data_IF_354145430395
#
_entry.id   IF_354145430395
#
_cell.length_a   1.000
_cell.length_b   1.000
_cell.length_c   1.000
_cell.angle_alpha   90.00
_cell.angle_beta   90.00
_cell.angle_gamma   90.00
#
_symmetry.space_group_name_H-M   'P 1'
#
loop_
_entity.id
_entity.type
_entity.pdbx_description
1 polymer ?
#
# COMPACT_ATOMS: atom_id res chain seq x y z
N UNK A 1 -24.24 16.53 23.60
CA UNK A 1 -25.61 15.39 23.79
C UNK A 1 -26.48 15.83 23.54
N UNK A 2 -27.60 15.90 22.14
CA UNK A 2 -28.75 15.83 22.33
C UNK A 2 -29.74 15.06 22.87
N UNK A 3 -30.46 15.12 23.79
CA UNK A 3 -31.51 14.52 24.41
C UNK A 3 -32.50 14.77 23.89
N UNK A 4 -33.00 13.48 22.79
CA UNK A 4 -34.08 13.31 21.96
C UNK A 4 -35.35 13.65 23.19
N UNK A 5 -36.20 14.84 23.05
CA UNK A 5 -37.66 14.31 24.07
C UNK A 5 -38.73 13.24 23.74
N UNK A 6 -38.69 12.94 25.63
CA UNK A 6 -39.59 11.69 25.72
C UNK A 6 -41.36 11.62 24.65
N UNK A 7 -41.10 12.31 23.70
CA UNK A 7 -42.60 12.36 23.04
C UNK A 7 -41.89 11.94 21.43
N UNK A 8 -40.26 11.83 21.16
CA UNK A 8 -40.31 11.00 20.59
C UNK A 8 -39.48 9.92 20.64
N UNK A 9 -39.43 9.46 21.79
CA UNK A 9 -38.78 8.03 22.13
C UNK A 9 -40.50 6.68 22.31
N UNK A 10 -41.51 7.74 22.44
CA UNK A 10 -43.09 7.03 22.19
C UNK A 10 -43.38 6.98 21.48
N UNK A 11 -43.08 8.05 20.40
CA UNK A 11 -43.59 7.75 18.97
C UNK A 11 -42.33 6.35 18.05
N UNK A 12 -41.25 6.62 18.60
CA UNK A 12 -41.04 5.56 18.06
C UNK A 12 -41.26 4.01 18.75
N UNK A 13 -41.65 4.08 19.67
CA UNK A 13 -41.95 2.54 20.29
C UNK A 13 -43.26 2.38 19.77
N UNK A 14 -44.30 3.28 19.42
CA UNK A 14 -45.53 2.89 19.15
C UNK A 14 -45.50 2.22 17.46
N UNK A 15 -44.15 2.84 16.34
CA UNK A 15 -44.05 2.59 15.43
C UNK A 15 -43.67 1.31 15.37
N UNK A 16 -42.86 0.42 16.66
CA UNK A 16 -42.21 -0.91 17.08
C UNK A 16 -44.03 -1.39 16.67
N UNK A 17 -44.09 -1.49 17.56
CA UNK A 17 -45.54 -2.77 18.06
C UNK A 17 -46.08 -2.80 17.52
N UNK A 18 -46.86 -2.13 15.91
CA UNK A 18 -47.52 -1.78 15.02
C UNK A 18 -47.26 -3.00 13.93
N UNK A 19 -45.95 -3.27 13.75
CA UNK A 19 -45.51 -4.20 13.16
C UNK A 19 -45.98 -5.63 13.30
N UNK A 20 -46.14 -6.10 14.90
CA UNK A 20 -46.46 -7.68 15.11
C UNK A 20 -48.07 -7.83 15.16
N UNK A 21 -48.41 -7.86 13.77
CA UNK A 21 -49.56 -9.08 13.56
C UNK A 21 -50.19 -8.94 12.22
N UNK A 22 -50.41 -10.24 12.09
CA UNK A 22 -50.79 -11.07 10.59
C UNK A 22 -49.39 -11.35 9.75
N UNK A 23 -48.99 -12.02 9.92
CA UNK A 23 -48.18 -13.37 8.80
C UNK A 23 -48.27 -14.38 9.69
N UNK A 24 -49.34 -15.51 9.98
CA UNK A 24 -49.34 -17.11 9.95
C UNK A 24 -50.06 -17.20 8.89
N UNK A 25 -48.76 -17.62 7.99
CA UNK A 25 -48.95 -19.24 6.81
C UNK A 25 -48.41 -19.89 6.12
N UNK A 26 -47.92 -20.44 5.81
CA UNK A 26 -46.92 -21.02 4.73
C UNK A 26 -45.46 -21.52 4.82
N UNK A 27 -45.00 -22.05 5.86
CA UNK A 27 -43.57 -22.11 5.68
C UNK A 27 -43.34 -22.85 3.50
N UNK A 28 -42.58 -21.86 3.57
CA UNK A 28 -42.15 -22.45 1.80
C UNK A 28 -41.08 -23.24 2.47
N UNK A 29 -40.79 -24.39 1.75
CA UNK A 29 -39.86 -25.52 1.94
C UNK A 29 -38.77 -25.06 1.48
N UNK A 30 -37.90 -23.98 2.08
CA UNK A 30 -36.60 -23.86 1.43
C UNK A 30 -35.88 -25.38 0.95
N UNK A 31 -35.77 -24.82 -0.03
CA UNK A 31 -34.76 -25.74 -1.25
C UNK A 31 -33.86 -25.12 -0.79
N UNK A 32 -32.96 -25.75 0.15
CA UNK A 32 -31.33 -25.06 0.07
C UNK A 32 -30.63 -25.09 -1.25
N UNK A 33 -30.75 -24.12 -1.87
CA UNK A 33 -29.98 -24.02 -3.41
C UNK A 33 -28.45 -23.43 -2.70
N UNK A 34 -28.00 -25.24 -2.28
CA UNK A 34 -26.58 -25.13 -2.16
C UNK A 34 -25.94 -23.67 -2.67
N UNK A 35 -25.47 -22.46 -2.31
CA UNK A 35 -24.69 -21.73 -2.97
C UNK A 35 -23.55 -22.21 -3.79
N UNK A 36 -23.02 -22.00 -5.06
CA UNK A 36 -22.08 -22.82 -5.82
C UNK A 36 -21.30 -22.86 -5.04
N UNK A 37 -19.95 -23.53 -5.13
CA UNK A 37 -18.95 -24.01 -4.52
C UNK A 37 -17.74 -22.78 -5.29
N UNK A 38 -17.33 -21.67 -4.77
CA UNK A 38 -16.43 -20.66 -5.53
C UNK A 38 -15.09 -21.10 -6.02
N UNK A 39 -15.20 -22.72 -5.32
CA UNK A 39 -13.81 -23.28 -6.14
C UNK A 39 -14.46 -24.57 -6.29
N UNK A 40 -14.59 -24.78 -7.37
CA UNK A 40 -14.90 -26.02 -8.35
C UNK A 40 -13.94 -26.83 -8.94
N UNK A 41 -12.88 -27.18 -9.01
CA UNK A 41 -11.93 -28.15 -9.66
C UNK A 41 -12.48 -28.85 -10.27
N UNK A 42 -13.77 -29.63 -10.56
CA UNK A 42 -14.43 -30.48 -11.54
C UNK A 42 -15.06 -29.94 -12.87
N UNK A 43 -14.68 -28.47 -12.90
CA UNK A 43 -15.60 -27.17 -14.01
C UNK A 43 -14.31 -27.03 -14.78
N UNK A 44 -13.03 -26.89 -14.71
CA UNK A 44 -11.87 -26.65 -15.22
C UNK A 44 -11.29 -27.26 -16.66
N UNK A 45 -10.45 -27.08 -16.95
CA UNK A 45 -10.37 -27.04 -18.55
C UNK A 45 -8.92 -27.56 -18.00
N UNK A 46 -8.33 -28.95 -17.86
CA UNK A 46 -7.07 -29.31 -18.20
C UNK A 46 -5.94 -28.89 -19.13
N UNK A 47 -5.01 -28.83 -19.32
CA UNK A 47 -4.03 -28.36 -20.40
C UNK A 47 -3.83 -29.98 -20.58
N UNK A 48 -2.79 -29.72 -21.44
CA UNK A 48 -2.25 -31.13 -22.36
C UNK A 48 -1.49 -31.60 -21.39
N UNK A 49 -1.32 -32.65 -21.02
CA UNK A 49 -0.07 -33.35 -19.83
C UNK A 49 1.43 -33.32 -20.17
N UNK A 50 1.22 -33.16 -21.14
CA UNK A 50 2.94 -32.55 -21.96
C UNK A 50 3.02 -30.74 -22.05
N UNK A 51 2.45 -30.17 -21.70
CA UNK A 51 2.27 -28.91 -21.82
C UNK A 51 3.38 -28.41 -20.92
N UNK A 52 4.00 -27.25 -21.03
CA UNK A 52 5.31 -26.78 -19.78
C UNK A 52 4.89 -25.08 -19.99
N UNK A 53 4.56 -24.57 -19.23
CA UNK A 53 4.20 -23.18 -19.04
C UNK A 53 5.79 -22.47 -18.69
N UNK A 54 5.72 -21.25 -19.25
CA UNK A 54 6.93 -19.94 -18.95
C UNK A 54 7.04 -19.80 -17.26
N UNK A 55 8.17 -19.99 -16.76
CA UNK A 55 8.08 -19.50 -15.32
C UNK A 55 7.82 -18.00 -15.31
N UNK A 56 8.45 -17.41 -16.21
CA UNK A 56 8.28 -15.82 -16.38
C UNK A 56 6.54 -15.48 -17.06
N UNK A 57 5.82 -15.98 -17.41
CA UNK A 57 4.82 -15.48 -17.24
C UNK A 57 3.38 -15.42 -15.79
N UNK A 58 4.23 -16.19 -15.07
CA UNK A 58 3.82 -16.17 -13.78
C UNK A 58 4.48 -15.34 -12.56
N UNK A 59 5.40 -14.44 -13.06
CA UNK A 59 5.45 -13.35 -12.18
C UNK A 59 4.28 -12.81 -11.73
N UNK A 60 4.06 -12.80 -10.51
CA UNK A 60 3.15 -12.15 -9.46
C UNK A 60 2.22 -10.82 -10.07
N UNK A 61 2.74 -9.88 -10.47
CA UNK A 61 2.45 -8.76 -10.52
C UNK A 61 2.77 -8.01 -11.51
N UNK A 62 1.98 -6.39 -11.77
CA UNK A 62 2.75 -5.84 -12.63
C UNK A 62 3.23 -4.68 -12.01
N UNK A 63 3.83 -3.27 -12.85
CA UNK A 63 3.32 -2.06 -12.18
C UNK A 63 2.16 -1.41 -12.50
N UNK A 64 2.29 -0.27 -11.30
CA UNK A 64 0.40 0.27 -10.92
C UNK A 64 -0.69 -0.84 -11.26
N UNK A 65 -0.66 -2.18 -10.34
CA UNK A 65 -1.51 -2.94 -10.63
C UNK A 65 -1.80 -3.17 -9.11
N UNK A 66 -3.06 -3.08 -8.99
CA UNK A 66 -3.79 -3.11 -7.49
C UNK A 66 -5.04 -4.44 -7.36
N UNK A 67 -4.52 -5.27 -6.35
CA UNK A 67 -5.44 -6.67 -6.40
C UNK A 67 -6.06 -6.19 -5.03
N UNK A 68 -7.51 -6.85 -5.39
CA UNK A 68 -8.08 -7.07 -4.01
C UNK A 68 -8.70 -8.54 -3.82
N UNK A 69 -8.65 -9.20 -2.74
CA UNK A 69 -9.13 -10.79 -2.29
C UNK A 69 -10.45 -10.20 -1.49
N UNK A 70 -10.60 -11.09 -1.30
CA UNK A 70 -12.55 -11.38 -0.76
C UNK A 70 -12.26 -11.13 0.76
N UNK A 71 -11.01 -11.24 1.41
CA UNK A 71 -10.82 -10.31 2.69
C UNK A 71 -11.13 -8.99 2.74
N UNK A 72 -10.84 -8.57 1.82
CA UNK A 72 -10.57 -7.16 1.70
C UNK A 72 -9.39 -6.37 1.53
N UNK A 73 -8.68 -7.55 1.87
CA UNK A 73 -6.68 -7.40 1.21
C UNK A 73 -6.99 -7.17 0.57
N UNK A 74 -5.53 -5.73 0.51
CA UNK A 74 -5.39 -5.05 -0.74
C UNK A 74 -4.00 -5.01 -0.91
N UNK A 75 -3.26 -5.60 -2.42
CA UNK A 75 -2.39 -5.65 -2.57
C UNK A 75 -1.38 -4.79 -3.53
N UNK A 76 -0.66 -3.58 -3.84
CA UNK A 76 -0.15 -2.45 -4.88
C UNK A 76 1.15 -3.07 -4.91
N UNK A 77 1.65 -3.00 -6.37
CA UNK A 77 3.14 -3.06 -6.88
C UNK A 77 3.75 -1.80 -5.81
N UNK A 78 4.69 -1.55 -5.19
CA UNK A 78 5.16 -0.74 -4.66
C UNK A 78 6.47 0.01 -5.17
N UNK A 79 7.16 -1.04 -5.59
CA UNK A 79 8.52 -1.29 -6.53
C UNK A 79 8.67 -2.42 -7.34
N UNK A 80 9.46 -2.38 -8.71
CA UNK A 80 9.40 -3.45 -9.50
C UNK A 80 10.61 -2.95 -10.20
N UNK A 81 11.73 -3.90 -9.96
CA UNK A 81 12.95 -3.97 -10.38
C UNK A 81 13.19 -4.96 -11.50
N UNK A 82 12.90 -4.90 -12.83
CA UNK A 82 13.30 -5.98 -13.73
C UNK A 82 14.41 -6.35 -14.35
N UNK A 83 15.48 -5.26 -14.11
CA UNK A 83 17.17 -5.86 -14.35
C UNK A 83 17.75 -6.35 -12.97
N UNK A 84 16.92 -6.33 -11.90
CA UNK A 84 17.77 -7.15 -10.87
C UNK A 84 16.66 -8.15 -10.77
N UNK A 85 15.07 -8.28 -11.26
CA UNK A 85 14.50 -9.38 -10.57
C UNK A 85 13.80 -9.21 -9.39
N UNK A 86 13.63 -7.79 -8.96
CA UNK A 86 12.65 -8.33 -7.52
C UNK A 86 11.57 -7.17 -7.27
N UNK A 87 10.40 -7.48 -6.81
CA UNK A 87 9.49 -6.45 -6.87
C UNK A 87 9.13 -6.49 -5.08
N UNK A 88 8.44 -5.51 -4.67
CA UNK A 88 7.71 -5.56 -3.54
C UNK A 88 6.35 -5.07 -3.49
N UNK A 89 5.67 -5.27 -2.97
CA UNK A 89 4.01 -5.41 -3.08
C UNK A 89 3.70 -4.79 -1.49
N UNK A 90 2.99 -3.48 -1.71
CA UNK A 90 2.36 -3.12 -0.20
C UNK A 90 1.03 -3.67 -0.55
N UNK A 91 0.97 -4.25 1.20
CA UNK A 91 -0.31 -5.06 1.58
C UNK A 91 -0.76 -4.45 2.61
N UNK A 92 -2.35 -4.23 2.55
CA UNK A 92 -3.13 -3.59 3.52
C UNK A 92 -4.11 -4.60 3.67
N UNK A 93 -4.10 -4.61 5.21
CA UNK A 93 -5.44 -5.65 5.59
C UNK A 93 -6.20 -5.02 6.64
N UNK A 94 -7.22 -4.19 6.94
CA UNK A 94 -7.71 -3.37 7.76
C UNK A 94 -6.55 -1.98 7.71
N UNK A 95 -6.30 -1.22 9.37
CA UNK A 95 -5.07 -0.78 9.34
C UNK A 95 -3.48 -1.51 9.02
N UNK A 96 -3.62 -2.58 9.21
CA UNK A 96 -1.93 -2.99 8.97
C UNK A 96 -1.98 -2.86 7.72
N UNK A 97 -0.55 -2.40 7.16
CA UNK A 97 0.59 -2.48 6.71
C UNK A 97 1.81 -3.22 6.80
N UNK A 98 1.85 -4.07 5.35
CA UNK A 98 2.94 -4.73 5.52
C UNK A 98 3.51 -5.18 3.59
N UNK A 99 4.37 -4.77 3.74
CA UNK A 99 5.31 -5.14 2.53
C UNK A 99 5.91 -6.30 2.42
N UNK A 100 5.08 -7.14 1.30
CA UNK A 100 6.09 -8.95 0.73
C UNK A 100 6.85 -8.17 -0.37
N UNK A 101 8.19 -8.70 0.13
CA UNK A 101 9.31 -8.98 -0.96
C UNK A 101 9.29 -10.35 -1.69
N UNK A 102 9.37 -10.03 -2.47
CA UNK A 102 9.87 -11.14 -4.33
C UNK A 102 11.11 -11.07 -5.06
N UNK A 103 11.74 -12.05 -5.31
CA UNK A 103 12.88 -12.26 -6.57
C UNK A 103 12.23 -13.19 -6.83
N UNK A 104 12.82 -12.95 -8.66
CA UNK A 104 12.78 -14.16 -9.60
C UNK A 104 14.05 -14.15 -10.66
N UNK A 105 14.53 -15.57 -10.88
CA UNK A 105 15.40 -15.82 -12.08
C UNK A 105 14.57 -17.25 -12.85
N UNK A 106 15.33 -17.73 -13.76
CA UNK A 106 15.10 -18.51 -14.50
C UNK A 106 14.64 -19.66 -14.36
N UNK A 107 14.37 -20.29 -13.04
CA UNK A 107 14.53 -21.59 -12.20
C UNK A 107 13.20 -21.10 -11.24
N UNK A 108 13.12 -19.99 -10.29
CA UNK A 108 12.56 -19.38 -9.15
C UNK A 108 11.56 -18.45 -9.18
N UNK A 109 10.53 -18.77 -8.67
CA UNK A 109 10.02 -17.65 -7.90
C UNK A 109 9.90 -17.62 -6.32
N UNK A 110 10.45 -16.46 -5.60
CA UNK A 110 11.06 -15.99 -4.16
C UNK A 110 9.97 -15.45 -3.54
N UNK A 111 10.11 -15.78 -2.53
CA UNK A 111 9.00 -14.66 -1.40
C UNK A 111 10.04 -14.65 -0.02
N UNK A 112 10.86 -13.64 0.17
CA UNK A 112 11.16 -13.27 1.06
C UNK A 112 11.36 -12.97 2.48
N UNK A 113 9.46 -12.81 2.43
CA UNK A 113 9.02 -12.96 3.44
C UNK A 113 8.39 -11.37 3.81
N UNK A 114 7.50 -10.96 4.63
CA UNK A 114 7.34 -9.32 4.78
C UNK A 114 8.08 -8.67 5.73
N UNK A 115 7.97 -7.40 5.59
CA UNK A 115 8.59 -6.27 6.21
C UNK A 115 7.19 -5.36 7.04
N UNK A 116 7.04 -5.26 8.12
CA UNK A 116 6.49 -3.67 8.61
C UNK A 116 7.50 -2.32 8.60
N UNK A 117 6.76 -1.68 7.47
CA UNK A 117 7.56 -0.37 7.24
C UNK A 117 7.28 0.26 8.37
N UNK A 118 8.64 0.66 8.81
CA UNK A 118 8.88 1.48 9.83
C UNK A 118 8.76 3.06 9.20
N UNK A 119 9.23 3.50 8.15
CA UNK A 119 9.34 4.38 7.27
C UNK A 119 8.34 4.08 5.85
N UNK A 120 7.36 4.90 5.51
CA UNK A 120 6.39 4.18 4.39
C UNK A 120 6.98 5.03 3.37
N UNK A 121 6.85 4.02 2.42
CA UNK A 121 7.30 4.26 1.01
C UNK A 121 8.89 4.11 0.77
N UNK A 122 9.35 3.14 1.49
CA UNK A 122 10.75 2.74 1.53
C UNK A 122 10.71 1.87 0.58
N UNK A 123 11.93 1.32 -0.20
CA UNK A 123 12.31 0.77 -0.74
C UNK A 123 13.34 -0.77 -0.17
N UNK A 124 12.33 -1.78 0.60
CA UNK A 124 13.36 -2.32 1.21
C UNK A 124 13.95 -3.73 0.51
N UNK A 125 13.49 -3.76 -0.60
CA UNK A 125 13.99 -4.45 -1.51
C UNK A 125 16.10 -4.66 -1.83
N UNK A 126 16.28 -2.75 -1.95
CA UNK A 126 17.52 -2.52 -1.82
C UNK A 126 18.30 -2.82 -0.49
N UNK A 127 17.57 -2.77 0.40
CA UNK A 127 18.06 -2.53 1.96
C UNK A 127 18.57 -4.23 2.03
N UNK A 128 17.51 -5.23 1.74
CA UNK A 128 17.90 -6.26 2.04
C UNK A 128 18.81 -7.25 0.83
N UNK A 129 18.92 -6.78 -0.31
CA UNK A 129 19.32 -6.92 -1.14
C UNK A 129 21.31 -6.80 -1.17
N UNK A 130 21.65 -5.55 0.08
CA UNK A 130 22.87 -5.17 0.26
C UNK A 130 23.02 -5.59 1.81
N UNK A 131 22.07 -5.96 2.22
CA UNK A 131 22.48 -6.20 4.29
C UNK A 131 22.42 -7.90 4.00
N UNK A 132 22.63 -8.69 2.76
CA UNK A 132 22.06 -10.61 3.30
C UNK A 132 21.07 -10.83 3.88
N UNK A 133 20.34 -10.03 4.13
CA UNK A 133 18.99 -10.16 5.29
C UNK A 133 17.91 -11.50 4.39
N UNK A 134 18.15 -12.11 2.99
CA UNK A 134 17.28 -12.64 2.76
C UNK A 134 17.61 -14.38 2.70
N UNK A 135 18.28 -14.31 3.73
CA UNK A 135 18.74 -15.94 4.21
C UNK A 135 17.75 -16.86 4.09
N UNK A 136 16.18 -16.93 4.02
CA UNK A 136 15.23 -17.33 3.93
C UNK A 136 13.67 -17.82 3.06
N UNK A 137 14.34 -17.64 1.27
CA UNK A 137 13.57 -17.54 0.77
C UNK A 137 12.33 -18.53 1.14
N UNK A 138 11.63 -18.25 0.59
CA UNK A 138 10.41 -19.37 0.54
C UNK A 138 10.13 -20.02 -1.42
N UNK A 139 10.47 -20.80 -1.67
CA UNK A 139 9.98 -20.82 -3.12
C UNK A 139 8.39 -21.10 -3.57
N UNK A 140 8.53 -20.10 -4.02
CA UNK A 140 6.90 -20.15 -4.82
C UNK A 140 6.89 -20.83 -5.93
N UNK A 141 7.48 -20.79 -6.53
CA UNK A 141 7.64 -21.42 -7.72
C UNK A 141 8.35 -22.13 -8.49
N UNK A 142 8.58 -23.24 -9.24
CA UNK A 142 10.11 -23.48 -9.57
C UNK A 142 10.08 -24.56 -10.81
N UNK A 143 10.32 -23.84 -11.70
CA UNK A 143 10.60 -24.72 -13.28
C UNK A 143 11.76 -25.45 -13.31
N UNK A 144 10.64 -26.93 -14.08
CA UNK A 144 9.83 -26.62 -15.19
C UNK A 144 8.28 -26.93 -14.78
N UNK A 145 7.78 -25.82 -15.12
CA UNK A 145 6.17 -25.63 -14.43
C UNK A 145 5.74 -27.22 -15.41
N UNK A 146 5.86 -27.71 -15.10
CA UNK A 146 5.26 -29.17 -15.60
C UNK A 146 4.09 -29.98 -14.30
N UNK A 147 3.39 -30.49 -14.87
CA UNK A 147 3.00 -31.70 -13.83
C UNK A 147 3.72 -32.50 -13.20
N UNK A 148 3.33 -32.93 -12.14
CA UNK A 148 4.60 -33.95 -11.25
C UNK A 148 6.03 -33.13 -10.76
N UNK A 149 6.04 -32.16 -11.03
CA UNK A 149 7.31 -31.23 -11.03
C UNK A 149 7.67 -31.00 -8.94
N UNK A 150 8.54 -31.23 -8.54
CA UNK A 150 8.17 -31.29 -7.39
C UNK A 150 9.76 -30.26 -6.76
N UNK A 151 9.35 -29.42 -5.38
CA UNK A 151 10.32 -28.64 -5.06
C UNK A 151 10.33 -28.58 -3.51
N UNK A 152 11.49 -28.26 -2.63
CA UNK A 152 11.63 -28.08 -1.14
C UNK A 152 11.16 -26.41 -1.50
N UNK A 153 9.95 -26.24 -0.89
CA UNK A 153 9.13 -24.96 -0.83
C UNK A 153 9.96 -24.00 0.18
N UNK A 154 10.77 -24.99 1.51
CA UNK A 154 11.01 -24.33 2.74
C UNK A 154 11.34 -25.57 3.32
N UNK A 155 12.37 -25.26 4.44
CA UNK A 155 13.16 -26.55 5.06
C UNK A 155 12.39 -27.33 5.57
N UNK A 156 11.08 -27.26 5.79
CA UNK A 156 10.25 -28.73 6.23
C UNK A 156 9.03 -28.73 5.38
N UNK A 157 8.92 -28.17 4.03
CA UNK A 157 7.87 -27.98 3.21
C UNK A 157 7.76 -28.35 1.70
N UNK A 158 7.56 -29.26 0.98
CA UNK A 158 7.41 -29.98 0.06
C UNK A 158 6.34 -29.54 -0.72
N UNK A 159 6.90 -28.86 -1.63
CA UNK A 159 5.16 -28.76 -3.23
C UNK A 159 5.64 -29.35 -4.06
N UNK A 160 4.42 -29.89 -5.04
CA UNK A 160 3.90 -30.09 -6.09
C UNK A 160 3.18 -29.76 -7.17
N UNK A 161 3.69 -29.48 -8.42
CA UNK A 161 2.60 -29.01 -9.26
C UNK A 161 1.58 -30.30 -9.52
N UNK A 162 0.25 -30.47 -9.19
CA UNK A 162 -0.23 -31.71 -9.30
C UNK A 162 -1.24 -31.45 -11.18
N UNK A 163 -1.23 -30.29 -11.08
CA UNK A 163 -2.55 -30.17 -12.37
C UNK A 163 -1.69 -28.63 -13.04
N UNK A 164 -1.76 -29.13 -14.35
CA UNK A 164 -2.12 -27.69 -15.40
C UNK A 164 -3.46 -27.14 -16.03
N UNK A 165 -3.69 -25.95 -15.73
CA UNK A 165 -4.92 -25.95 -16.57
C UNK A 165 -5.19 -24.74 -17.75
N UNK A 166 -5.78 -25.29 -18.77
CA UNK A 166 -6.07 -24.08 -19.95
C UNK A 166 -7.12 -23.15 -19.65
N UNK A 167 -8.20 -23.31 -18.72
CA UNK A 167 -9.23 -22.49 -18.67
C UNK A 167 -9.49 -22.96 -16.66
N UNK A 168 -9.80 -22.19 -15.97
CA UNK A 168 -10.34 -22.49 -14.61
C UNK A 168 -11.70 -21.24 -14.41
N UNK A 169 -12.58 -21.59 -13.67
CA UNK A 169 -13.40 -20.60 -12.97
C UNK A 169 -13.29 -20.54 -11.57
N UNK A 170 -13.11 -19.37 -11.28
CA UNK A 170 -13.12 -19.33 -9.50
C UNK A 170 -13.68 -17.52 -9.27
N UNK A 171 -14.80 -18.20 -8.21
CA UNK A 171 -15.33 -16.89 -7.74
C UNK A 171 -15.98 -16.10 -8.70
N UNK A 172 -16.17 -16.73 -9.98
CA UNK A 172 -17.49 -16.24 -10.78
C UNK A 172 -16.23 -15.56 -11.51
N UNK A 173 -15.17 -15.64 -11.70
CA UNK A 173 -14.54 -14.89 -12.77
C UNK A 173 -13.68 -16.34 -13.57
N UNK A 174 -13.00 -16.03 -14.77
CA UNK A 174 -12.58 -16.99 -15.87
C UNK A 174 -10.99 -16.56 -15.98
N UNK A 175 -10.38 -17.63 -15.65
CA UNK A 175 -8.85 -17.34 -15.76
C UNK A 175 -8.05 -18.28 -16.87
N UNK A 176 -7.23 -17.84 -17.29
CA UNK A 176 -6.25 -18.82 -18.75
C UNK A 176 -5.10 -19.00 -17.81
N UNK A 177 -4.65 -19.94 -18.57
CA UNK A 177 -3.09 -20.58 -18.52
C UNK A 177 -3.11 -20.85 -16.33
N UNK A 178 -3.28 -21.67 -15.53
CA UNK A 178 -3.51 -21.69 -14.64
C UNK A 178 -2.37 -23.00 -14.09
N UNK A 179 -1.78 -22.60 -13.14
CA UNK A 179 -1.29 -24.01 -12.26
C UNK A 179 -1.38 -24.08 -10.82
N UNK A 180 -1.76 -25.02 -10.56
CA UNK A 180 -2.48 -26.17 -9.01
C UNK A 180 -1.43 -26.50 -8.59
N UNK A 181 -0.56 -26.10 -7.65
CA UNK A 181 0.29 -26.54 -6.94
C UNK A 181 0.21 -26.66 -5.14
N UNK A 182 0.22 -28.35 -4.43
CA UNK A 182 -0.05 -28.84 -3.63
C UNK A 182 1.48 -28.70 -2.61
N UNK A 183 1.50 -27.77 -1.24
CA UNK A 183 1.72 -28.15 -0.29
C UNK A 183 1.65 -29.03 0.74
N UNK A 184 2.59 -29.52 1.02
CA UNK A 184 2.46 -30.63 2.41
C UNK A 184 2.93 -30.00 3.88
N UNK A 185 1.89 -29.75 4.49
CA UNK A 185 1.26 -29.33 5.75
C UNK A 185 0.93 -30.05 6.53
N UNK A 186 1.20 -29.77 7.93
CA UNK A 186 0.95 -31.04 9.50
C UNK A 186 0.03 -30.85 9.59
N UNK A 187 -1.15 -29.54 9.05
CA UNK A 187 -2.81 -29.21 9.01
C UNK A 187 -3.40 -30.04 7.79
N UNK A 188 -2.87 -30.16 6.75
CA UNK A 188 -3.52 -30.64 5.81
C UNK A 188 -2.93 -30.18 4.55
N UNK A 189 -3.14 -31.07 3.00
CA UNK A 189 -2.55 -30.00 2.18
C UNK A 189 -3.13 -28.68 1.70
N UNK A 190 -2.23 -27.91 1.38
CA UNK A 190 -2.09 -26.36 1.17
C UNK A 190 -2.38 -26.65 -0.54
N UNK A 191 -3.51 -26.00 -1.11
CA UNK A 191 -3.60 -26.04 -2.56
C UNK A 191 -3.86 -24.46 -2.94
N UNK A 192 -2.71 -24.26 -3.98
CA UNK A 192 -2.55 -22.84 -4.35
C UNK A 192 -2.58 -22.85 -5.92
N UNK A 193 -3.26 -21.73 -6.24
CA UNK A 193 -3.68 -21.83 -7.79
C UNK A 193 -3.27 -20.69 -7.98
N UNK A 194 -2.17 -20.80 -9.22
CA UNK A 194 -1.46 -19.13 -9.67
C UNK A 194 -1.67 -19.18 -11.17
N UNK A 195 -2.19 -18.22 -11.31
CA UNK A 195 -2.32 -17.95 -13.02
C UNK A 195 -1.79 -16.75 -13.40
N UNK A 196 -1.20 -17.03 -14.55
CA UNK A 196 -0.53 -16.63 -15.44
C UNK A 196 -0.35 -14.74 -15.81
N UNK A 197 0.45 -14.01 -14.93
CA UNK A 197 0.59 -12.75 -14.98
C UNK A 197 -0.68 -11.69 -13.59
N UNK A 198 -0.79 -13.08 -12.66
CA UNK A 198 -1.79 -12.66 -11.42
C UNK A 198 -0.86 -13.60 -10.34
N UNK A 199 -0.27 -14.24 -10.54
CA UNK A 199 0.11 -15.00 -9.61
C UNK A 199 -0.87 -15.97 -8.53
N UNK A 200 -0.59 -16.12 -7.33
CA UNK A 200 -1.65 -17.09 -6.56
C UNK A 200 -3.14 -16.15 -6.96
N UNK A 201 -4.33 -16.79 -6.87
CA UNK A 201 -5.37 -16.28 -7.57
C UNK A 201 -6.27 -17.04 -6.06
N UNK A 202 -6.12 -18.06 -5.73
CA UNK A 202 -7.15 -19.26 -4.80
C UNK A 202 -6.17 -19.60 -3.87
N UNK A 203 -6.32 -19.91 -2.44
CA UNK A 203 -5.15 -20.63 -1.65
C UNK A 203 -6.34 -21.31 -0.73
N UNK A 204 -6.18 -22.24 -0.79
CA UNK A 204 -7.02 -23.51 0.60
C UNK A 204 -6.67 -24.92 1.10
N UNK A 205 -7.16 -25.17 1.92
CA UNK A 205 -6.99 -26.48 2.87
C UNK A 205 -7.90 -27.24 2.28
N UNK A 206 -9.10 -26.69 3.10
CA UNK A 206 -10.60 -27.08 2.38
C UNK A 206 -11.11 -25.96 1.26
N UNK A 207 -11.71 -26.66 -0.08
CA UNK A 207 -12.25 -25.65 -1.07
C UNK A 207 -13.44 -24.81 -0.78
N UNK A 208 -14.16 -25.43 0.22
CA UNK A 208 -15.49 -24.78 1.44
C UNK A 208 -15.18 -24.00 1.86
N UNK A 209 -13.95 -23.23 2.34
CA UNK A 209 -13.46 -22.22 3.38
C UNK A 209 -11.63 -22.12 2.65
N UNK A 210 -11.60 -21.36 1.51
CA UNK A 210 -10.76 -20.67 1.16
C UNK A 210 -9.91 -19.62 1.82
N UNK A 211 -8.43 -20.15 2.11
CA UNK A 211 -7.69 -19.17 3.02
C UNK A 211 -7.31 -17.82 2.32
N UNK A 212 -7.59 -18.00 0.55
CA UNK A 212 -7.25 -16.51 -0.23
C UNK A 212 -8.17 -16.90 -1.48
N UNK A 213 -8.52 -15.74 -2.14
CA UNK A 213 -9.70 -15.79 -3.29
C UNK A 213 -9.56 -14.37 -3.91
N UNK A 214 -8.88 -14.28 -5.14
CA UNK A 214 -8.50 -12.65 -5.76
C UNK A 214 -10.33 -12.43 -6.34
N UNK A 215 -10.38 -11.41 -5.78
CA UNK A 215 -12.01 -10.60 -5.67
C UNK A 215 -12.08 -9.98 -7.12
N UNK A 216 -10.65 -8.97 -7.31
CA UNK A 216 -10.67 -8.01 -7.84
C UNK A 216 -9.23 -7.68 -8.43
N UNK A 217 -8.58 -7.58 -9.87
CA UNK A 217 -7.56 -6.97 -10.53
C UNK A 217 -7.92 -5.32 -11.24
N UNK A 218 -7.37 -4.45 -10.90
CA UNK A 218 -7.27 -3.07 -11.52
C UNK A 218 -5.64 -3.20 -12.09
N UNK A 219 -5.45 -2.39 -13.02
CA UNK A 219 -4.27 -2.39 -14.07
C UNK A 219 -4.38 -0.46 -13.81
N UNK A 220 -3.06 -0.57 -14.31
CA UNK A 220 -2.51 0.98 -14.92
C UNK A 220 -3.54 2.25 -13.63
N UNK A 221 -3.17 1.76 -11.99
CA UNK A 221 -3.76 2.56 -10.92
C UNK A 221 -2.97 2.82 -10.73
N UNK A 222 -3.63 4.66 -9.83
CA UNK A 222 -2.91 4.86 -8.87
C UNK A 222 -2.60 4.61 -7.21
N UNK A 223 -2.00 4.80 -6.60
CA UNK A 223 -2.11 4.34 -5.16
C UNK A 223 -2.87 5.77 -4.69
N UNK A 224 -3.40 6.10 -4.17
CA UNK A 224 -3.74 6.81 -2.86
C UNK A 224 -4.20 6.68 -1.36
N UNK A 225 -3.19 7.48 -0.96
CA UNK A 225 -3.30 7.45 0.32
C UNK A 225 -3.72 8.88 1.21
N UNK A 226 -4.35 8.68 2.55
CA UNK A 226 -4.45 9.68 3.16
C UNK A 226 -3.81 10.16 3.97
N UNK A 227 -2.67 11.10 4.75
CA UNK A 227 -1.70 11.30 4.99
C UNK A 227 -1.84 12.43 5.70
N UNK A 228 -1.24 12.65 7.20
CA UNK A 228 -1.06 13.64 7.97
C UNK A 228 -0.24 14.58 7.09
N UNK A 229 -0.51 15.88 7.29
CA UNK A 229 0.16 17.11 6.19
C UNK A 229 0.23 18.02 6.98
N UNK A 230 1.06 19.09 7.71
CA UNK A 230 1.46 19.86 7.90
C UNK A 230 1.02 21.38 6.59
N UNK A 231 0.13 21.62 6.82
CA UNK A 231 -0.15 23.02 5.99
C UNK A 231 0.19 24.28 6.40
N UNK A 232 0.68 25.29 5.55
CA UNK A 232 1.36 26.56 6.25
C UNK A 232 -0.09 27.57 6.43
N UNK A 233 -0.04 28.17 7.46
CA UNK A 233 -1.12 29.37 7.55
C UNK A 233 -0.91 30.76 7.88
N UNK A 234 0.39 30.62 8.63
CA UNK A 234 0.63 32.52 8.31
C UNK A 234 1.97 32.59 9.13
N UNK A 235 2.43 33.41 8.67
CA UNK A 235 3.44 33.85 9.40
C UNK A 235 3.87 35.11 9.94
N UNK A 236 3.98 35.57 11.08
CA UNK A 236 3.93 36.34 11.90
C UNK A 236 5.63 36.77 12.60
N UNK A 237 6.16 37.53 12.30
CA UNK A 237 7.32 37.94 12.67
C UNK A 237 8.04 38.02 14.19
N UNK A 238 6.86 38.12 15.14
CA UNK A 238 6.96 38.11 16.48
C UNK A 238 7.06 36.81 17.02
N UNK A 239 5.99 35.66 16.36
CA UNK A 239 5.53 34.59 16.83
C UNK A 239 5.57 33.30 16.20
N UNK A 240 6.34 33.75 15.00
CA UNK A 240 7.02 32.95 13.82
C UNK A 240 5.82 32.23 12.97
N UNK A 241 6.27 30.65 12.14
CA UNK A 241 4.96 30.48 11.37
C UNK A 241 3.88 29.88 12.28
N UNK A 242 3.19 29.60 11.81
CA UNK A 242 2.35 28.83 11.81
C UNK A 242 1.39 27.84 11.10
N UNK A 243 1.56 26.62 11.83
CA UNK A 243 1.04 25.30 10.87
C UNK A 243 -0.93 24.78 11.25
N UNK A 244 -1.59 24.20 10.11
CA UNK A 244 -1.87 23.63 10.71
C UNK A 244 -1.88 21.99 10.18
N UNK A 245 -2.80 20.68 10.69
CA UNK A 245 -2.33 19.72 10.54
C UNK A 245 -3.63 19.10 9.74
N UNK A 246 -3.87 18.79 8.75
CA UNK A 246 -5.14 18.22 7.76
C UNK A 246 -4.80 16.80 7.31
N UNK A 247 -5.62 15.97 6.84
CA UNK A 247 -5.54 14.89 5.88
C UNK A 247 -5.99 15.85 4.45
N UNK A 248 -4.66 14.74 4.13
CA UNK A 248 -4.41 15.15 2.40
C UNK A 248 -4.07 13.76 1.71
N UNK A 249 -4.68 13.86 0.66
CA UNK A 249 -4.59 12.54 -0.37
C UNK A 249 -3.15 12.85 -0.49
N UNK A 250 -2.58 11.75 -1.07
CA UNK A 250 -1.26 11.48 -1.53
C UNK A 250 -1.11 10.68 -2.99
N UNK A 251 -0.18 10.60 -3.88
CA UNK A 251 -0.07 10.03 -4.85
C UNK A 251 0.81 8.76 -5.14
N UNK A 252 1.01 7.37 -5.51
CA UNK A 252 2.00 6.72 -5.33
C UNK A 252 1.76 5.73 -6.49
N UNK A 253 2.69 6.50 -7.54
CA UNK A 253 3.04 5.08 -9.11
C UNK A 253 4.22 4.10 -8.61
N UNK A 254 3.82 2.81 -9.21
CA UNK A 254 5.18 1.98 -8.63
C UNK A 254 6.63 2.75 -9.42
N UNK A 255 7.37 2.47 -8.45
CA UNK A 255 9.01 3.19 -8.95
C UNK A 255 8.51 4.39 -8.44
N UNK A 256 7.82 5.27 -7.95
CA UNK A 256 8.11 6.31 -7.33
C UNK A 256 9.00 6.95 -6.85
N UNK A 257 9.57 8.12 -6.76
CA UNK A 257 10.36 8.55 -5.51
C UNK A 257 10.01 9.43 -4.97
N UNK A 258 10.20 9.44 -3.51
CA UNK A 258 10.14 10.34 -2.36
C UNK A 258 9.68 11.13 -3.15
N UNK A 259 11.30 12.22 -3.66
CA UNK A 259 11.09 13.27 -4.05
C UNK A 259 9.58 13.49 -5.05
N UNK A 260 9.34 12.64 -5.87
CA UNK A 260 8.05 12.94 -7.25
C UNK A 260 7.02 12.89 -5.94
N UNK A 261 6.80 11.67 -4.82
CA UNK A 261 5.87 12.28 -4.33
C UNK A 261 5.48 13.55 -3.68
N UNK A 262 6.30 14.18 -3.13
CA UNK A 262 7.02 14.96 -2.45
C UNK A 262 6.48 16.38 -3.02
N UNK A 263 7.16 16.29 -4.17
CA UNK A 263 6.46 17.65 -6.04
C UNK A 263 5.17 17.35 -6.01
N UNK A 264 4.45 16.30 -6.13
CA UNK A 264 2.97 16.48 -6.62
C UNK A 264 2.34 17.15 -4.67
N UNK A 265 2.86 16.59 -3.69
CA UNK A 265 2.06 17.41 -2.57
C UNK A 265 2.38 18.91 -2.69
N UNK A 266 3.72 19.20 -2.45
CA UNK A 266 4.35 20.88 -2.66
C UNK A 266 3.27 21.41 -3.91
N UNK A 267 3.18 20.87 -4.78
CA UNK A 267 2.51 21.90 -6.15
C UNK A 267 0.99 21.83 -6.22
N UNK A 268 -0.01 20.25 -5.49
CA UNK A 268 -0.92 20.12 -5.01
C UNK A 268 -1.63 21.29 -3.91
N UNK A 269 -0.36 21.38 -3.25
CA UNK A 269 -0.62 22.54 -2.19
C UNK A 269 -0.24 24.26 -2.62
N UNK A 270 0.55 24.47 -3.46
CA UNK A 270 0.35 25.61 -4.16
C UNK A 270 1.98 26.11 -3.62
N UNK A 271 2.93 25.59 -2.67
CA UNK A 271 3.94 25.66 -1.83
C UNK A 271 4.92 25.95 -2.80
N UNK A 272 4.86 25.19 -3.79
CA UNK A 272 6.03 25.64 -5.14
C UNK A 272 5.27 25.63 -6.34
N UNK A 273 5.96 26.15 -7.05
CA UNK A 273 5.27 26.64 -8.51
C UNK A 273 5.51 25.26 -9.33
N UNK A 274 5.01 25.39 -10.60
CA UNK A 274 5.22 24.33 -11.36
C UNK A 274 6.19 23.87 -11.83
N UNK A 275 7.05 25.07 -12.32
CA UNK A 275 8.33 25.33 -13.06
C UNK A 275 9.27 24.60 -11.59
N UNK A 276 8.95 24.51 -10.56
CA UNK A 276 10.23 23.77 -9.47
C UNK A 276 9.76 22.60 -9.48
N UNK A 277 11.14 22.01 -8.98
CA UNK A 277 11.48 20.42 -9.09
C UNK A 277 12.08 19.97 -7.39
N UNK A 278 11.47 19.12 -6.67
CA UNK A 278 12.14 18.40 -5.78
C UNK A 278 13.24 17.53 -6.34
N UNK A 279 14.15 17.75 -6.44
CA UNK A 279 15.33 17.20 -6.70
C UNK A 279 15.48 15.81 -6.11
N UNK A 280 15.47 16.23 -4.91
CA UNK A 280 16.05 14.68 -3.52
C UNK A 280 15.22 14.54 -2.30
N UNK A 281 14.90 13.74 -1.99
CA UNK A 281 14.17 13.86 -0.62
C UNK A 281 14.79 12.33 0.30
N UNK A 282 15.93 12.65 0.90
CA UNK A 282 16.56 11.30 1.53
C UNK A 282 16.80 11.81 2.59
N UNK A 283 16.89 10.55 3.83
CA UNK A 283 17.53 10.35 4.92
C UNK A 283 19.52 10.34 5.05
N UNK A 284 20.38 11.12 5.92
CA UNK A 284 21.66 10.20 5.72
C UNK A 284 21.98 9.77 7.45
N UNK A 285 22.81 8.74 7.09
CA UNK A 285 23.11 7.97 8.19
C UNK A 285 23.21 9.09 9.93
N UNK A 286 23.24 10.38 9.96
CA UNK A 286 23.26 10.86 11.08
C UNK A 286 21.96 11.02 11.40
N UNK A 287 20.80 10.91 10.48
CA UNK A 287 19.54 11.14 10.93
C UNK A 287 18.97 12.43 10.75
N UNK A 288 19.63 13.16 9.85
CA UNK A 288 18.78 14.95 9.03
C UNK A 288 18.40 13.87 7.98
N UNK A 289 17.07 14.25 7.55
CA UNK A 289 16.38 14.14 6.40
C UNK A 289 17.13 15.64 5.59
N UNK A 290 16.83 14.91 4.10
CA UNK A 290 17.11 16.36 3.42
C UNK A 290 16.07 16.47 2.23
N UNK A 291 15.60 17.89 2.03
CA UNK A 291 14.55 17.97 0.71
C UNK A 291 15.93 18.76 0.00
N UNK A 292 16.30 18.67 -1.50
CA UNK A 292 16.51 19.31 -2.23
C UNK A 292 15.80 20.27 -3.41
N UNK A 293 15.95 21.25 -4.31
CA UNK A 293 15.09 21.68 -4.95
C UNK A 293 15.52 22.10 -6.19
N UNK A 294 15.03 22.25 -7.42
CA UNK A 294 16.02 23.39 -8.02
C UNK A 294 15.74 24.66 -7.65
N UNK A 295 16.84 25.67 -9.27
CA UNK A 295 16.68 26.88 -8.39
C UNK A 295 15.21 27.68 -8.88
N UNK A 296 14.90 28.97 -8.16
CA UNK A 296 13.70 29.49 -8.37
C UNK A 296 12.86 29.46 -7.34
N UNK A 297 13.03 28.19 -6.18
CA UNK A 297 12.39 27.88 -5.24
C UNK A 297 12.20 29.03 -4.07
N UNK A 298 13.13 29.65 -3.94
CA UNK A 298 13.20 30.95 -2.44
C UNK A 298 12.45 32.04 -3.45
N UNK A 299 12.35 32.09 -4.53
CA UNK A 299 10.94 33.15 -5.06
C UNK A 299 9.71 32.63 -4.84
N UNK A 300 9.85 31.34 -5.21
CA UNK A 300 7.96 30.68 -4.95
C UNK A 300 7.51 30.96 -3.57
N UNK A 301 8.42 30.81 -2.62
CA UNK A 301 8.39 30.20 -1.34
C UNK A 301 7.78 32.07 -0.73
N UNK A 302 8.58 32.94 -0.74
CA UNK A 302 8.64 34.60 -1.01
C UNK A 302 7.03 34.37 -1.64
N UNK A 303 6.43 34.07 -3.00
CA UNK A 303 5.31 34.74 -2.86
C UNK A 303 3.92 34.08 -2.97
N UNK A 304 4.31 32.70 -1.34
CA UNK A 304 3.28 32.37 -0.83
C UNK A 304 2.49 33.50 -0.02
N UNK A 305 0.70 33.33 0.17
CA UNK A 305 0.39 34.12 0.73
C UNK A 305 0.75 33.89 2.34
N UNK A 306 0.48 32.64 2.90
CA UNK A 306 0.98 32.64 4.40
C UNK A 306 3.04 32.61 5.04
N UNK A 307 3.11 33.32 3.46
CA UNK A 307 4.94 33.71 3.89
C UNK A 307 5.89 32.26 3.67
N UNK A 308 7.42 32.81 3.09
CA UNK A 308 8.36 32.22 2.92
C UNK A 308 8.99 31.14 4.21
N UNK A 309 8.45 31.95 5.71
CA UNK A 309 9.25 30.72 6.36
C UNK A 309 7.86 29.88 6.76
N UNK A 310 6.52 30.20 7.03
CA UNK A 310 5.57 29.31 6.97
C UNK A 310 5.40 27.72 6.16
N UNK A 311 5.72 28.14 4.75
CA UNK A 311 6.08 27.35 3.70
C UNK A 311 7.02 26.50 3.91
N UNK A 312 8.26 27.48 4.27
CA UNK A 312 9.34 26.45 5.18
C UNK A 312 9.43 25.57 6.11
N UNK A 313 8.62 25.83 7.11
CA UNK A 313 8.48 25.32 8.34
C UNK A 313 7.56 24.27 7.79
N UNK A 314 6.49 24.44 7.01
CA UNK A 314 5.39 23.15 6.67
C UNK A 314 6.12 21.74 5.97
N UNK A 315 7.47 22.37 4.93
CA UNK A 315 7.91 21.64 4.05
C UNK A 315 8.66 20.73 5.05
N UNK A 316 9.64 21.45 6.39
CA UNK A 316 10.20 21.06 7.13
C UNK A 316 9.58 19.84 7.99
N UNK A 317 8.49 20.31 8.46
CA UNK A 317 7.29 19.25 9.67
C UNK A 317 7.03 17.75 8.67
N UNK A 318 7.14 17.94 7.00
CA UNK A 318 6.11 17.08 6.83
C UNK A 318 7.44 16.05 6.16
N UNK A 319 8.63 16.82 6.19
CA UNK A 319 9.67 15.85 5.61
C UNK A 319 9.95 14.95 6.47
N UNK A 320 10.21 15.72 7.85
CA UNK A 320 10.49 14.93 9.72
C UNK A 320 9.46 14.48 10.16
N UNK A 321 8.46 14.42 9.77
CA UNK A 321 7.38 13.52 10.04
C UNK A 321 7.31 12.18 8.91
N UNK A 322 7.89 12.31 7.49
CA UNK A 322 7.90 11.20 7.02
C UNK A 322 8.62 10.39 7.71
N UNK A 323 10.19 10.66 7.92
CA UNK A 323 11.59 9.89 8.48
C UNK A 323 11.35 10.06 9.59
N UNK A 324 10.54 10.52 10.60
CA UNK A 324 10.62 10.39 12.02
C UNK A 324 11.59 10.96 12.58
N UNK A 325 11.98 11.89 12.33
CA UNK A 325 13.04 12.59 12.33
C UNK A 325 13.16 14.10 12.77
N UNK A 326 13.78 14.55 13.83
CA UNK A 326 13.86 16.58 14.22
C UNK A 326 14.65 17.21 13.32
N UNK A 327 15.38 17.12 12.31
CA UNK A 327 16.43 18.00 11.74
C UNK A 327 15.89 17.76 10.24
N UNK A 328 15.97 18.65 9.52
CA UNK A 328 15.68 18.79 8.14
C UNK A 328 16.54 19.58 7.66
N UNK A 329 17.51 19.31 6.46
CA UNK A 329 18.41 19.87 6.01
C UNK A 329 17.28 20.36 3.97
N UNK A 330 17.11 21.87 4.11
CA UNK A 330 16.50 22.32 3.13
C UNK A 330 17.65 22.89 1.89
N UNK A 331 17.63 22.65 0.82
CA UNK A 331 18.54 22.57 0.28
C UNK A 331 18.41 23.23 -1.53
N UNK A 332 19.19 23.85 -2.45
CA UNK A 332 18.85 24.32 -3.41
C UNK A 332 20.44 23.70 -4.16
N UNK A 333 19.66 22.59 -5.92
CA UNK A 333 20.88 22.28 -6.30
C UNK A 333 21.99 21.65 -5.26
N UNK A 334 21.33 20.80 -4.15
CA UNK A 334 22.23 20.45 -3.42
C UNK A 334 23.53 21.47 -2.50
N UNK A 335 22.67 22.87 -2.65
CA UNK A 335 23.59 23.73 -1.99
C UNK A 335 22.77 24.25 -0.62
N UNK A 336 23.23 25.30 0.06
CA UNK A 336 22.66 25.73 1.51
C UNK A 336 21.69 26.71 1.01
N UNK A 337 20.41 27.10 0.90
CA UNK A 337 19.42 27.77 0.75
C UNK A 337 19.74 29.14 1.46
N UNK A 338 19.88 30.14 0.36
CA UNK A 338 19.82 31.79 0.82
C UNK A 338 18.28 32.43 0.99
N UNK A 339 18.07 32.27 2.60
CA UNK A 339 16.30 32.70 1.94
C UNK A 339 16.34 34.11 1.94
N UNK A 340 15.61 34.67 1.85
CA UNK A 340 15.05 37.15 2.09
C UNK A 340 14.98 37.24 2.82
N UNK A 341 13.93 36.89 3.61
CA UNK A 341 12.97 37.42 4.81
C UNK A 341 13.65 36.56 6.28
N UNK A 342 14.00 35.74 6.55
CA UNK A 342 14.39 34.82 7.38
C UNK A 342 16.20 34.56 7.35
N UNK A 343 16.87 34.66 8.17
CA UNK A 343 18.23 34.09 8.12
C UNK A 343 18.17 32.73 8.11
N UNK A 344 18.90 31.64 7.10
CA UNK A 344 18.98 30.20 7.25
C UNK A 344 19.71 29.90 8.04
N UNK A 345 19.23 28.86 8.61
CA UNK A 345 20.01 28.39 9.67
C UNK A 345 21.58 27.75 9.43
N UNK A 346 22.44 27.19 10.42
CA UNK A 346 23.61 26.59 9.37
C UNK A 346 23.59 25.62 9.09
N UNK A 347 23.94 25.56 7.54
CA UNK A 347 23.64 24.63 6.51
C UNK A 347 22.66 24.34 5.87
N UNK A 348 21.48 25.28 6.32
CA UNK A 348 20.10 25.18 5.93
C UNK A 348 19.51 23.63 6.90
N UNK A 349 19.75 23.46 7.83
CA UNK A 349 19.72 22.70 8.78
C UNK A 349 18.67 23.46 9.87
N UNK A 350 17.29 23.02 9.90
CA UNK A 350 15.89 23.34 10.57
C UNK A 350 16.11 22.34 11.18
N UNK A 351 15.19 22.56 12.46
CA UNK A 351 15.02 21.88 14.16
C UNK A 351 13.21 22.00 13.76
N UNK A 352 12.34 20.88 13.97
CA UNK A 352 11.80 21.11 14.38
C UNK A 352 11.07 21.65 15.44
N UNK A 353 10.11 22.56 15.53
CA UNK A 353 9.83 23.10 16.66
C UNK A 353 8.12 23.17 16.99
N UNK A 354 7.68 22.56 18.10
CA UNK A 354 6.54 21.80 18.13
C UNK A 354 5.61 23.28 18.18
N UNK A 355 5.96 24.30 19.08
CA UNK A 355 4.97 24.96 18.29
C UNK A 355 4.91 25.96 17.77
N UNK A 356 5.18 25.38 16.27
CA UNK A 356 4.84 25.79 14.82
C UNK A 356 2.99 25.00 15.01
N UNK A 357 2.53 24.40 15.22
CA UNK A 357 1.31 23.84 16.23
C UNK A 357 0.51 24.70 16.37
N UNK A 358 -0.49 24.67 16.03
CA UNK A 358 -1.58 25.19 18.02
C UNK A 358 -1.63 24.44 18.81
N UNK A 359 -1.97 24.87 20.10
CA UNK A 359 -2.47 23.85 21.06
C UNK A 359 -3.44 22.76 20.94
N UNK A 360 -4.61 23.11 19.61
CA UNK A 360 -5.66 22.72 19.65
C UNK A 360 -4.86 21.37 18.88
N UNK A 361 -4.25 21.48 17.89
CA UNK A 361 -3.69 20.50 16.47
C UNK A 361 -2.72 19.64 17.19
N UNK A 362 -2.04 20.19 18.08
CA UNK A 362 -0.80 18.94 18.80
C UNK A 362 -2.25 18.13 19.35
N UNK A 363 -3.08 18.51 19.93
CA UNK A 363 -3.69 17.13 20.44
C UNK A 363 -4.17 16.21 19.14
N UNK A 364 -4.76 16.96 18.10
CA UNK A 364 -5.25 16.35 16.88
C UNK A 364 -3.99 15.15 16.35
N UNK A 365 -2.87 15.82 15.91
CA UNK A 365 -1.80 15.50 15.35
C UNK A 365 -1.14 14.11 15.87
N UNK A 366 -1.50 14.28 17.21
CA UNK A 366 -1.02 13.28 18.23
C UNK A 366 -1.93 11.44 18.13
N UNK A 367 -3.25 12.14 17.34
CA UNK A 367 -3.95 10.84 17.11
C UNK A 367 -4.20 10.13 15.76
N UNK A 368 -3.56 11.69 15.19
CA UNK A 368 -3.34 11.44 13.63
C UNK A 368 -1.75 10.62 13.39
N UNK A 369 -1.15 10.39 14.21
CA UNK A 369 -0.28 9.59 13.55
C UNK A 369 -0.26 8.41 12.94
N UNK A 370 -1.73 7.65 13.68
CA UNK A 370 -1.85 6.89 12.67
C UNK A 370 -2.48 6.82 11.48
N UNK A 371 -1.81 6.21 10.52
CA UNK A 371 -1.86 6.75 9.31
C UNK A 371 -3.18 5.36 8.78
N UNK A 372 -4.63 5.46 8.51
CA UNK A 372 -5.69 5.44 7.96
C UNK A 372 -5.30 5.36 6.58
N UNK A 373 -4.49 4.44 5.65
CA UNK A 373 -4.54 3.97 4.73
C UNK A 373 -6.18 3.61 4.01
N UNK A 374 -7.15 5.12 3.62
CA UNK A 374 -8.32 4.54 2.78
C UNK A 374 -8.07 4.71 1.52
N UNK A 375 -8.10 3.38 0.74
CA UNK A 375 -7.85 3.81 -0.51
C UNK A 375 -8.54 4.00 -1.38
N UNK A 376 -8.42 5.83 -1.60
CA UNK A 376 -9.56 6.80 -2.61
C UNK A 376 -9.24 5.91 -3.95
N UNK A 377 -10.06 5.17 -4.72
CA UNK A 377 -9.97 4.51 -6.23
C UNK A 377 -10.04 6.27 -6.96
N UNK A 378 -9.49 6.93 -7.60
CA UNK A 378 -9.41 7.72 -8.21
C UNK A 378 -10.36 7.40 -9.57
N UNK A 379 -10.68 8.12 -9.76
CA UNK A 379 -11.71 8.12 -11.10
C UNK A 379 -11.19 7.58 -12.41
#
# INVERSE_FOLDING_TARGET
MIQLSKENQAKLQEKMTSREGDYLSESPQETTVESPSLIDPTTWTSADQAAVYDLQDFIPYRANQLKIDQSGTKEYVEYLDDSQKTLQVRQLQGDQVTNQLYRWNDQSIEHYGQVVPEVPLTNYLKEALEGNQLDQAEVVLQAPLQVGQTWQRTANQQSQIVALYDQIHIAGQDYQQAIEVVTQEEGGDLHEVYVAQLGCVAAWQEATNPIRLLKSVKDDVMFVYQAPTYVPKTSDPTTGPMLASERVARTWQTNDSLAQSFQRLFQDQAWIGPDIQVLDVSLNQQGIATVSFSPGVVASFSQHPAGEYAVIAAIVQNVADHFKVQQVQVLVQGNWMLTTTFPAPPASTYQVDPNWLQASEQAEAAVMTEMTEELILGP
#
